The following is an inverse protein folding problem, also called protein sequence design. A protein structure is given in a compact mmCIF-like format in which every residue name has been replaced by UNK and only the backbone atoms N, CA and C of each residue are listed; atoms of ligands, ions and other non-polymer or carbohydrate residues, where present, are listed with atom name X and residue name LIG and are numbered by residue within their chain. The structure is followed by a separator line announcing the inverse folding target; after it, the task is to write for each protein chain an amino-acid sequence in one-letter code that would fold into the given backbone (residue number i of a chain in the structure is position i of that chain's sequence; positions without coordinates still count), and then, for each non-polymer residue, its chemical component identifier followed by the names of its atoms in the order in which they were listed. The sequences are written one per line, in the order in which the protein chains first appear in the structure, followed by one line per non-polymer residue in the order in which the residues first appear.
data_IF_224276377111
#
_entry.id   IF_224276377111
#
_cell.length_a   1.000
_cell.length_b   1.000
_cell.length_c   1.000
_cell.angle_alpha   90.00
_cell.angle_beta   90.00
_cell.angle_gamma   90.00
#
_symmetry.space_group_name_H-M   'P 1'
#
loop_
_entity.id
_entity.type
_entity.pdbx_description
1 polymer ?
#
# COMPACT_ATOMS: atom_id res chain seq x y z
N UNK A 1 9.17 -5.62 27.20
CA UNK A 1 9.12 -5.62 25.84
C UNK A 1 9.30 -4.18 25.47
N UNK A 2 10.35 -4.00 24.87
CA UNK A 2 10.49 -2.41 24.69
C UNK A 2 9.62 -2.26 23.11
N UNK A 3 8.55 -1.61 23.49
CA UNK A 3 7.86 -0.87 21.88
C UNK A 3 8.69 0.05 21.54
N UNK A 4 9.55 -0.44 20.69
CA UNK A 4 10.32 0.48 19.50
C UNK A 4 9.50 1.05 19.31
N UNK A 5 9.76 2.61 19.09
CA UNK A 5 8.75 3.79 18.68
C UNK A 5 8.48 3.30 17.45
N UNK A 6 6.96 2.91 16.64
CA UNK A 6 7.06 3.04 15.83
C UNK A 6 6.96 4.79 15.12
N UNK A 7 7.43 4.58 13.87
CA UNK A 7 8.02 5.91 13.76
C UNK A 7 6.14 6.65 12.92
N UNK A 8 5.50 7.47 13.22
CA UNK A 8 4.50 8.10 12.50
C UNK A 8 4.16 7.86 11.61
N UNK A 9 2.89 7.18 10.89
CA UNK A 9 2.85 7.52 9.62
C UNK A 9 2.94 8.32 8.53
N UNK A 10 3.08 9.21 9.10
CA UNK A 10 3.40 10.55 8.22
C UNK A 10 5.38 10.82 8.17
N UNK A 11 6.03 10.28 9.29
CA UNK A 11 7.25 10.45 9.25
C UNK A 11 8.21 9.20 8.36
N UNK A 12 7.29 7.91 8.41
CA UNK A 12 7.67 6.84 7.43
C UNK A 12 7.19 7.18 5.70
N UNK A 13 6.30 7.65 5.47
CA UNK A 13 5.91 8.79 4.32
C UNK A 13 7.01 9.60 3.88
N UNK A 14 7.21 10.38 4.47
CA UNK A 14 8.45 11.09 4.21
C UNK A 14 9.30 10.47 3.52
N UNK A 15 9.91 9.29 4.81
CA UNK A 15 11.19 8.60 4.30
C UNK A 15 11.16 7.81 3.16
N UNK A 16 10.07 7.52 2.35
CA UNK A 16 9.08 6.55 1.40
C UNK A 16 9.34 7.27 0.28
N UNK A 17 8.74 8.70 0.13
CA UNK A 17 8.39 9.51 -0.59
C UNK A 17 9.26 10.86 -0.96
N UNK A 18 10.59 10.20 -1.03
CA UNK A 18 11.73 11.35 -0.67
C UNK A 18 11.62 12.75 -1.83
N UNK A 19 11.10 12.60 -3.21
CA UNK A 19 10.86 13.42 -3.61
C UNK A 19 9.17 14.37 -4.08
N UNK A 20 9.66 15.62 -4.09
CA UNK A 20 8.65 16.67 -4.38
C UNK A 20 7.35 16.37 -5.02
N UNK A 21 7.81 15.68 -6.40
CA UNK A 21 6.70 15.44 -7.25
C UNK A 21 5.84 13.86 -7.08
N UNK A 22 6.19 13.05 -6.15
CA UNK A 22 5.48 12.35 -5.04
C UNK A 22 3.84 13.28 -4.50
N UNK A 23 4.44 14.84 -3.74
CA UNK A 23 3.40 15.29 -3.27
C UNK A 23 2.12 15.50 -4.52
N UNK A 24 2.36 15.63 -5.35
CA UNK A 24 1.27 15.79 -6.17
C UNK A 24 0.62 14.64 -6.58
N UNK A 25 1.01 13.27 -6.37
CA UNK A 25 0.53 12.04 -6.87
C UNK A 25 -0.39 11.74 -5.48
N UNK A 26 -0.07 12.38 -4.07
CA UNK A 26 -0.89 12.44 -3.15
C UNK A 26 -2.58 12.82 -2.55
N UNK A 27 -2.29 13.95 -3.47
CA UNK A 27 -3.38 14.70 -4.24
C UNK A 27 -5.04 13.51 -4.15
N UNK A 28 -4.60 12.95 -4.79
CA UNK A 28 -5.99 11.78 -5.26
C UNK A 28 -6.29 10.94 -4.22
N UNK A 29 -5.86 11.02 -2.44
CA UNK A 29 -5.90 10.89 -1.39
C UNK A 29 -6.15 11.75 -0.45
N UNK A 30 -6.81 13.41 -0.93
CA UNK A 30 -7.12 14.38 0.23
C UNK A 30 -8.32 13.62 0.32
N UNK A 31 -8.60 14.03 2.26
CA UNK A 31 -9.44 13.97 2.75
C UNK A 31 -9.39 11.98 3.37
N UNK A 32 -8.53 11.22 2.88
CA UNK A 32 -8.40 9.98 3.52
C UNK A 32 -7.49 10.17 4.81
N UNK A 33 -8.00 9.30 5.74
CA UNK A 33 -7.25 9.82 6.97
C UNK A 33 -5.96 8.51 6.49
N UNK A 34 -4.54 8.87 6.69
CA UNK A 34 -3.68 7.93 6.16
C UNK A 34 -3.09 6.69 7.63
N UNK A 35 -3.19 7.33 9.20
CA UNK A 35 -3.11 6.59 9.86
C UNK A 35 -4.48 5.50 10.18
N UNK A 36 -5.29 5.63 9.88
CA UNK A 36 -6.63 4.68 9.07
C UNK A 36 -6.19 3.53 8.08
N UNK A 37 -5.79 4.33 6.93
CA UNK A 37 -5.79 3.75 5.88
C UNK A 37 -4.27 2.97 5.40
N UNK A 38 -3.46 2.62 6.55
CA UNK A 38 -1.92 2.33 6.49
C UNK A 38 -1.70 1.42 7.57
N UNK A 39 -1.67 0.67 7.93
CA UNK A 39 -1.36 -0.02 9.10
C UNK A 39 -0.26 -0.24 8.87
N UNK A 40 0.99 0.01 9.89
CA UNK A 40 2.22 -0.28 9.90
C UNK A 40 2.79 -1.20 10.97
N UNK A 41 3.98 -2.30 10.70
CA UNK A 41 4.75 -2.22 12.15
C UNK A 41 6.29 -2.54 11.97
N UNK A 42 7.01 -2.83 12.79
CA UNK A 42 8.26 -2.24 12.63
C UNK A 42 9.10 -3.81 13.16
N UNK A 43 10.08 -4.42 12.58
CA UNK A 43 10.75 -5.18 13.29
C UNK A 43 12.41 -5.38 12.65
N UNK A 44 13.07 -5.50 13.40
CA UNK A 44 14.41 -4.99 13.15
C UNK A 44 14.96 -4.08 12.26
N UNK A 45 14.81 -2.92 12.12
CA UNK A 45 14.87 -1.96 11.14
C UNK A 45 14.29 -2.18 9.82
N UNK A 46 12.81 -2.74 9.84
CA UNK A 46 12.31 -3.46 8.67
C UNK A 46 11.13 -2.85 8.89
N UNK A 47 9.98 -2.03 8.01
CA UNK A 47 8.47 -1.46 8.24
C UNK A 47 7.90 -2.26 7.54
N UNK A 48 6.62 -3.11 7.67
CA UNK A 48 5.85 -3.73 7.19
C UNK A 48 4.55 -2.74 7.19
N UNK A 49 3.89 -3.05 6.07
CA UNK A 49 2.39 -2.64 5.43
C UNK A 49 1.60 -3.56 5.53
N UNK A 50 0.77 -3.92 6.36
CA UNK A 50 -0.47 -4.61 6.69
C UNK A 50 -1.37 -4.73 5.14
N UNK A 51 -1.25 -5.71 3.96
CA UNK A 51 -2.12 -5.42 2.98
C UNK A 51 -3.62 -5.62 3.41
N UNK A 52 -4.65 -4.61 3.13
CA UNK A 52 -5.84 -4.29 3.22
C UNK A 52 -6.63 -5.88 2.85
N UNK A 53 -6.20 -6.24 1.66
CA UNK A 53 -7.16 -7.31 0.70
C UNK A 53 -6.39 -9.15 0.97
N UNK A 54 -5.28 -9.14 1.36
CA UNK A 54 -4.50 -10.45 1.64
C UNK A 54 -4.25 -10.59 3.01
N UNK A 55 -4.82 -9.92 4.02
CA UNK A 55 -4.55 -9.76 5.61
C UNK A 55 -3.06 -10.36 5.59
N UNK A 56 -1.84 -10.10 5.13
CA UNK A 56 -0.49 -9.65 5.35
C UNK A 56 0.08 -8.72 5.49
N UNK A 57 1.13 -8.69 6.60
CA UNK A 57 2.29 -7.58 6.55
C UNK A 57 3.26 -7.70 5.03
N UNK A 58 3.41 -7.00 4.28
CA UNK A 58 4.47 -6.43 3.19
C UNK A 58 5.73 -5.24 3.54
N UNK A 59 6.76 -5.88 3.20
CA UNK A 59 7.89 -5.01 3.94
C UNK A 59 8.01 -4.07 2.57
N UNK A 60 7.81 -2.78 3.46
CA UNK A 60 7.67 -1.63 2.25
C UNK A 60 9.06 -0.66 2.36
N UNK A 61 9.73 -0.68 3.61
CA UNK A 61 10.75 -0.02 4.22
C UNK A 61 11.80 -0.93 4.51
N UNK A 62 13.08 -0.52 4.12
CA UNK A 62 14.65 -0.95 5.19
C UNK A 62 15.39 -0.28 4.08
N UNK A 63 16.50 -0.54 5.32
CA UNK A 63 18.05 0.01 4.06
C UNK A 63 17.95 -0.42 2.82
N UNK A 64 17.60 -1.46 2.88
CA UNK A 64 17.98 -2.12 1.31
C UNK A 64 16.52 -2.23 0.68
N UNK A 65 15.60 -2.13 0.78
CA UNK A 65 14.32 -2.20 0.11
C UNK A 65 13.32 -0.89 0.52
N UNK A 66 12.97 -0.34 -0.71
CA UNK A 66 11.63 1.01 -0.49
C UNK A 66 10.93 0.45 -1.83
N UNK A 67 9.38 0.65 -1.22
CA UNK A 67 8.02 0.04 -2.28
C UNK A 67 7.29 1.08 -2.31
N UNK A 68 7.29 1.76 -2.46
CA UNK A 68 6.32 3.10 -2.41
C UNK A 68 4.76 2.70 -3.27
N UNK A 69 5.09 1.63 -4.41
CA UNK A 69 3.84 1.23 -5.24
C UNK A 69 2.78 0.71 -4.01
N UNK A 70 3.35 0.24 -3.18
CA UNK A 70 2.70 -0.78 -2.15
C UNK A 70 1.91 -0.13 -1.21
N UNK A 71 2.20 1.21 -0.62
CA UNK A 71 1.33 2.40 -0.09
C UNK A 71 0.24 2.68 -1.42
N UNK A 72 0.46 3.22 -2.24
CA UNK A 72 -0.35 3.46 -3.29
C UNK A 72 -0.83 2.60 -3.67
N UNK A 73 -1.07 1.68 -3.47
CA UNK A 73 -1.91 0.26 -3.68
C UNK A 73 -2.64 0.16 -2.84
N UNK A 74 -2.40 0.35 -1.42
CA UNK A 74 -3.10 0.36 -0.17
C UNK A 74 -3.86 1.49 -0.22
N UNK A 75 -3.28 2.53 -0.04
CA UNK A 75 -4.51 4.20 -0.40
C UNK A 75 -5.47 3.99 -1.51
N UNK A 76 -5.75 3.13 -2.46
CA UNK A 76 -6.27 2.70 -3.52
C UNK A 76 -6.93 1.80 -3.05
N UNK A 77 -6.86 0.85 -2.16
CA UNK A 77 -7.85 -0.48 -2.18
C UNK A 77 -8.80 0.19 -0.51
N UNK A 78 -8.26 1.16 0.22
CA UNK A 78 -8.52 2.11 0.83
C UNK A 78 -9.63 2.93 0.56
N UNK A 79 -9.30 3.53 -0.27
CA UNK A 79 -10.71 4.28 -1.04
C UNK A 79 -11.36 3.70 -1.67
N UNK A 80 -11.11 2.65 -2.26
CA UNK A 80 -12.09 1.66 -2.87
C UNK A 80 -13.23 1.44 -2.00
N UNK A 81 -13.27 0.64 -1.03
CA UNK A 81 -13.50 0.77 0.25
C UNK A 81 -14.27 1.19 1.25
N UNK A 82 -13.69 2.49 1.09
CA UNK A 82 -14.25 3.62 2.30
C UNK A 82 -14.84 4.76 1.23
N UNK A 83 -14.84 5.40 0.22
CA UNK A 83 -15.52 6.15 -0.74
C UNK A 83 -16.02 5.53 -1.67
N UNK A 84 -16.05 4.31 -2.27
CA UNK A 84 -16.70 3.79 -3.36
C UNK A 84 -17.55 2.65 -3.24
N UNK A 85 -17.20 2.28 -1.60
CA UNK A 85 -18.05 1.40 -1.10
C UNK A 85 -17.91 -0.21 -1.65
N UNK A 86 -17.10 -0.33 -2.53
CA UNK A 86 -16.81 -1.99 -2.65
C UNK A 86 -16.64 -3.00 -1.72
N UNK A 87 -17.22 -3.98 -1.84
CA UNK A 87 -16.72 -5.17 -0.76
C UNK A 87 -15.89 -5.73 -0.77
N UNK A 88 -14.91 -5.73 -0.54
CA UNK A 88 -13.52 -6.48 -0.38
C UNK A 88 -13.58 -7.81 -0.85
N UNK A 89 -14.65 -8.30 -1.26
CA UNK A 89 -14.86 -9.81 -1.88
C UNK A 89 -15.05 -9.43 -3.13
N UNK A 90 -15.00 -8.46 -4.03
CA UNK A 90 -14.78 -7.85 -4.87
C UNK A 90 -13.56 -7.09 -6.00
N UNK A 91 -12.51 -6.75 -4.82
CA UNK A 91 -11.36 -6.62 -5.00
C UNK A 91 -10.21 -7.71 -5.31
N UNK A 92 -9.32 -7.65 -6.23
CA UNK A 92 -8.41 -8.62 -6.44
C UNK A 92 -7.15 -7.83 -6.02
N UNK A 93 -5.97 -8.44 -5.80
CA UNK A 93 -4.37 -7.79 -6.33
C UNK A 93 -3.56 -8.63 -6.21
N UNK A 94 -2.69 -8.00 -7.11
CA UNK A 94 -1.62 -8.92 -8.65
C UNK A 94 -2.20 -9.93 -9.17
N UNK A 95 -3.35 -10.04 -9.97
CA UNK A 95 -4.39 -10.97 -10.39
C UNK A 95 -3.61 -11.17 -11.87
N UNK A 96 -3.63 -12.37 -12.03
CA UNK A 96 -2.81 -12.52 -13.50
C UNK A 96 -3.82 -12.26 -14.40
N UNK A 97 -3.70 -12.03 -15.82
CA UNK A 97 -4.16 -11.63 -17.02
C UNK A 97 -4.46 -12.37 -17.90
N UNK A 98 -5.37 -12.97 -18.65
CA UNK A 98 -4.99 -13.84 -19.64
C UNK A 98 -6.10 -13.12 -21.09
N UNK A 99 -5.32 -12.99 -21.72
CA UNK A 99 -5.64 -12.81 -23.04
C UNK A 99 -5.66 -13.40 -24.44
N UNK A 100 -6.56 -14.03 -24.59
CA UNK A 100 -6.74 -15.25 -25.73
C UNK A 100 -6.12 -16.66 -24.98
N UNK A 101 -5.57 -17.45 -25.69
CA UNK A 101 -4.79 -18.74 -25.05
C UNK A 101 -3.13 -18.10 -24.98
N UNK A 102 -2.88 -16.81 -25.28
CA UNK A 102 -1.61 -16.57 -24.04
C UNK A 102 -1.60 -15.81 -23.07
N UNK A 103 -0.49 -16.44 -21.75
CA UNK A 103 -0.99 -15.71 -20.74
C UNK A 103 0.25 -14.52 -21.00
N UNK A 104 -0.06 -13.57 -20.94
CA UNK A 104 0.73 -12.29 -20.72
C UNK A 104 1.32 -12.47 -19.36
N UNK A 105 2.60 -12.18 -19.51
CA UNK A 105 3.16 -12.57 -17.70
C UNK A 105 2.43 -10.80 -16.79
N UNK A 106 2.09 -10.62 -17.31
CA UNK A 106 1.61 -9.29 -16.80
C UNK A 106 0.14 -9.32 -15.68
N UNK A 107 0.59 -9.66 -14.40
CA UNK A 107 -0.66 -9.21 -13.63
C UNK A 107 -1.19 -8.22 -13.39
N UNK A 108 -2.22 -7.89 -12.96
CA UNK A 108 -2.75 -6.53 -12.82
C UNK A 108 -2.50 -5.96 -11.43
N UNK A 109 -2.30 -4.79 -10.69
CA UNK A 109 -2.09 -4.39 -9.01
C UNK A 109 -3.53 -4.44 -8.78
N UNK A 110 -4.29 -3.98 -9.43
CA UNK A 110 -5.82 -4.08 -8.57
C UNK A 110 -6.75 -4.44 -9.72
N UNK A 111 -7.57 -5.64 -9.47
CA UNK A 111 -8.62 -6.09 -9.86
C UNK A 111 -10.66 -5.32 -9.21
N UNK A 112 -11.18 -4.63 -9.52
CA UNK A 112 -12.57 -4.06 -9.31
C UNK A 112 -13.84 -4.89 -9.95
#
# INVERSE_FOLDING_TARGET
MNKGDVMKTKELLDLIFKSPDVKYGLVEFEGIDFEKALSFSEENGKYFLTCLKRNKPIQVYSEKKLAPEEIIRQLWIYKLIDYYEYKIDKIDVEKEIYFGTQVNEKAADIVV
#
